data_IF_226810529555
#
_entry.id   IF_226810529555
#
_cell.length_a   1.000
_cell.length_b   1.000
_cell.length_c   1.000
_cell.angle_alpha   90.00
_cell.angle_beta   90.00
_cell.angle_gamma   90.00
#
_symmetry.space_group_name_H-M   'P 1'
#
loop_
_entity.id
_entity.type
_entity.pdbx_description
1 polymer ?
#
# COMPACT_ATOMS: atom_id res chain seq x y z
N UNK A 1 13.67 -25.20 57.32
CA UNK A 1 13.81 -25.32 55.75
C UNK A 1 12.21 -25.57 55.23
N UNK A 2 11.51 -23.99 54.28
CA UNK A 2 10.68 -24.02 53.81
C UNK A 2 10.91 -24.00 52.53
N UNK A 3 10.20 -25.12 51.89
CA UNK A 3 9.91 -25.26 50.24
C UNK A 3 10.23 -24.00 49.39
N UNK A 4 11.41 -23.98 48.69
CA UNK A 4 11.60 -22.73 47.71
C UNK A 4 11.20 -23.75 46.34
N UNK A 5 10.06 -23.97 46.67
CA UNK A 5 9.33 -24.18 44.69
C UNK A 5 8.39 -23.69 44.17
N UNK A 6 9.16 -23.78 42.98
CA UNK A 6 8.40 -22.75 41.43
C UNK A 6 8.83 -21.17 41.55
N UNK A 7 9.88 -21.61 41.28
CA UNK A 7 10.49 -20.28 40.68
C UNK A 7 10.50 -20.38 39.05
N UNK A 8 9.92 -20.05 38.06
CA UNK A 8 9.83 -20.01 36.83
C UNK A 8 11.57 -19.90 36.74
N UNK A 9 12.55 -21.44 36.28
CA UNK A 9 14.04 -20.95 36.02
C UNK A 9 14.45 -20.28 35.18
N UNK A 10 14.35 -18.94 34.76
CA UNK A 10 15.13 -18.39 33.41
C UNK A 10 16.23 -18.89 32.93
N UNK A 11 16.54 -18.93 31.94
CA UNK A 11 17.89 -19.32 31.26
C UNK A 11 18.88 -18.44 31.44
N UNK A 12 19.64 -18.67 32.61
CA UNK A 12 21.01 -17.82 33.00
C UNK A 12 22.32 -17.74 31.55
N UNK A 13 22.40 -16.66 31.76
CA UNK A 13 23.25 -16.45 30.59
C UNK A 13 24.75 -15.06 30.87
N UNK A 14 25.62 -14.85 29.81
CA UNK A 14 26.70 -13.92 30.39
C UNK A 14 26.79 -13.27 28.91
N UNK A 15 26.78 -11.75 28.61
CA UNK A 15 26.95 -11.22 27.17
C UNK A 15 28.24 -10.60 27.33
N UNK A 16 29.77 -10.30 26.95
CA UNK A 16 30.32 -9.57 26.83
C UNK A 16 29.73 -8.37 25.52
N UNK A 17 29.98 -6.91 25.90
CA UNK A 17 29.74 -5.83 25.36
C UNK A 17 30.66 -4.98 25.03
N UNK A 18 30.82 -4.89 24.03
CA UNK A 18 31.82 -3.40 23.27
C UNK A 18 31.24 -2.43 23.71
N UNK A 19 31.20 -1.34 24.13
CA UNK A 19 30.72 0.15 24.62
C UNK A 19 30.95 0.78 23.33
N UNK A 20 29.80 1.55 23.02
CA UNK A 20 30.07 2.55 21.97
C UNK A 20 31.13 3.65 22.32
N UNK A 21 31.45 4.94 21.20
CA UNK A 21 32.26 5.86 21.11
C UNK A 21 32.01 7.11 23.02
N UNK A 22 30.45 6.85 23.11
CA UNK A 22 29.70 7.59 24.07
C UNK A 22 29.56 7.14 25.54
N UNK A 23 30.66 5.20 25.53
CA UNK A 23 30.84 4.64 26.67
C UNK A 23 29.08 3.90 27.41
N UNK A 24 28.65 3.65 26.14
CA UNK A 24 27.00 2.93 26.63
C UNK A 24 27.04 2.41 25.54
N UNK A 25 26.15 0.74 26.34
CA UNK A 25 25.87 -0.35 26.09
C UNK A 25 24.43 -0.05 25.10
N UNK A 26 23.48 0.77 25.25
CA UNK A 26 22.44 0.81 24.97
C UNK A 26 20.96 0.54 25.37
N UNK A 27 21.01 0.48 26.59
CA UNK A 27 19.55 -0.39 27.40
C UNK A 27 19.36 0.50 28.61
N UNK A 28 17.81 0.32 28.60
CA UNK A 28 17.28 0.98 29.71
C UNK A 28 16.93 -0.11 31.10
N UNK A 29 17.31 0.14 32.37
CA UNK A 29 17.55 -0.42 33.57
C UNK A 29 16.01 -0.22 34.43
N UNK A 30 15.41 -1.22 34.20
CA UNK A 30 14.09 -1.12 35.84
C UNK A 30 13.88 -2.18 36.78
N UNK A 31 13.26 -1.28 37.46
CA UNK A 31 12.99 -2.35 39.24
C UNK A 31 14.30 -2.22 39.77
N UNK A 32 14.88 -2.57 40.62
CA UNK A 32 15.76 -2.36 41.57
C UNK A 32 15.16 -2.24 42.93
N UNK A 33 15.98 -2.05 43.92
CA UNK A 33 15.71 -1.64 45.21
C UNK A 33 15.05 -0.27 45.45
N UNK A 34 14.16 0.06 45.89
CA UNK A 34 14.15 -0.69 47.49
C UNK A 34 12.63 -1.68 46.97
N UNK A 35 11.66 -0.98 46.39
CA UNK A 35 10.59 -1.51 45.73
C UNK A 35 10.38 -3.08 44.75
N UNK A 36 11.27 -3.22 44.05
CA UNK A 36 11.56 -4.73 43.16
C UNK A 36 12.83 -5.79 43.54
N UNK A 37 13.13 -6.34 43.80
CA UNK A 37 14.03 -7.07 44.13
C UNK A 37 14.77 -7.47 42.63
N UNK A 38 14.19 -7.17 41.54
CA UNK A 38 15.10 -7.90 40.12
C UNK A 38 15.28 -6.72 39.41
N UNK A 39 15.94 -6.55 38.88
CA UNK A 39 16.77 -5.56 38.05
C UNK A 39 16.31 -6.39 36.33
N UNK A 40 15.94 -5.22 35.47
CA UNK A 40 15.48 -5.85 34.00
C UNK A 40 15.75 -4.95 32.76
N UNK A 41 15.67 -5.40 32.03
CA UNK A 41 15.91 -4.84 30.86
C UNK A 41 14.70 -4.06 30.36
N UNK A 42 14.22 -2.78 30.62
CA UNK A 42 13.34 -1.73 30.04
C UNK A 42 13.27 -2.65 28.21
N UNK A 43 14.20 -1.69 27.71
CA UNK A 43 14.45 -1.34 26.42
C UNK A 43 15.64 -1.58 25.79
N UNK A 44 15.88 -2.29 24.92
CA UNK A 44 17.63 -1.97 23.91
C UNK A 44 17.04 -1.10 22.91
N UNK A 45 18.13 -0.06 23.04
CA UNK A 45 18.09 0.87 21.60
C UNK A 45 18.89 0.88 20.42
N UNK A 46 18.21 0.72 19.31
CA UNK A 46 18.38 0.99 17.70
C UNK A 46 19.89 1.34 17.78
N UNK A 47 20.49 0.85 16.90
CA UNK A 47 22.09 1.16 16.42
C UNK A 47 23.19 1.18 17.28
N UNK A 48 22.91 0.78 18.84
CA UNK A 48 23.52 0.47 20.18
C UNK A 48 24.47 -1.04 19.72
N UNK A 49 25.24 -1.11 20.81
CA UNK A 49 26.04 -2.40 21.07
C UNK A 49 25.39 -3.72 21.63
N UNK A 50 24.18 -3.24 22.46
CA UNK A 50 23.35 -4.39 22.94
C UNK A 50 22.44 -4.20 21.52
N UNK A 51 21.58 -3.43 20.98
CA UNK A 51 20.86 -3.84 19.39
C UNK A 51 21.92 -5.03 18.72
N UNK A 52 23.31 -4.45 18.38
CA UNK A 52 23.91 -5.38 17.60
C UNK A 52 24.01 -6.58 17.65
N UNK A 53 24.34 -6.48 18.72
CA UNK A 53 24.67 -7.97 19.78
C UNK A 53 23.31 -9.00 19.49
N UNK A 54 22.25 -8.46 19.86
CA UNK A 54 20.80 -9.22 19.95
C UNK A 54 20.89 -10.09 21.36
N UNK A 55 21.97 -10.16 21.94
CA UNK A 55 22.01 -11.00 23.07
C UNK A 55 21.20 -10.77 24.10
N UNK A 56 20.73 -9.32 24.51
CA UNK A 56 20.39 -8.65 25.52
C UNK A 56 18.49 -8.54 24.48
N UNK A 57 17.43 -8.69 25.50
CA UNK A 57 15.67 -8.49 25.07
C UNK A 57 14.96 -7.83 26.23
N UNK A 58 14.22 -6.92 26.02
CA UNK A 58 13.06 -6.13 26.91
C UNK A 58 12.79 -7.46 27.75
N UNK A 59 12.64 -7.34 29.38
CA UNK A 59 12.28 -8.58 29.92
C UNK A 59 13.28 -9.26 30.91
N UNK A 60 13.85 -9.02 29.93
CA UNK A 60 15.19 -9.71 30.60
C UNK A 60 15.96 -9.59 32.19
N UNK A 61 15.91 -10.04 32.95
CA UNK A 61 16.45 -9.93 34.72
C UNK A 61 18.20 -9.53 34.22
N UNK A 62 18.98 -8.67 34.97
CA UNK A 62 20.02 -8.52 34.98
C UNK A 62 20.14 -9.01 36.56
N UNK A 63 21.06 -9.71 36.60
CA UNK A 63 21.57 -10.19 37.63
C UNK A 63 22.97 -9.65 38.43
N UNK A 64 23.63 -9.55 37.27
CA UNK A 64 25.20 -9.46 37.53
C UNK A 64 26.01 -8.26 36.41
N UNK A 65 27.21 -7.60 37.36
CA UNK A 65 27.63 -6.84 35.84
C UNK A 65 29.41 -7.17 36.32
N UNK A 66 29.70 -7.66 35.23
CA UNK A 66 31.53 -7.92 35.82
C UNK A 66 31.43 -9.04 36.74
N UNK A 67 30.66 -9.66 36.69
CA UNK A 67 30.21 -11.31 37.36
C UNK A 67 30.44 -10.55 39.13
N UNK A 68 30.17 -9.29 39.87
CA UNK A 68 29.36 -8.58 40.34
C UNK A 68 28.21 -8.61 40.81
N UNK A 69 27.25 -9.18 41.32
CA UNK A 69 26.13 -9.33 41.31
C UNK A 69 25.62 -7.67 42.13
N UNK A 70 24.57 -7.37 41.25
CA UNK A 70 23.56 -6.76 41.29
C UNK A 70 22.13 -6.68 42.18
N UNK A 71 21.99 -7.78 43.07
CA UNK A 71 20.94 -7.92 43.60
C UNK A 71 20.70 -6.84 45.30
N UNK A 72 19.65 -6.32 45.26
CA UNK A 72 19.54 -5.61 45.99
C UNK A 72 19.76 -4.06 45.85
N UNK A 73 20.48 -3.91 44.42
CA UNK A 73 21.02 -2.18 44.11
C UNK A 73 20.05 -1.79 43.49
N UNK A 74 19.76 -0.40 43.32
CA UNK A 74 19.02 0.66 43.10
C UNK A 74 19.41 0.43 41.34
N UNK A 75 18.34 0.45 40.16
CA UNK A 75 18.59 1.01 38.73
C UNK A 75 19.58 1.83 38.55
N UNK A 76 19.53 2.94 39.79
CA UNK A 76 20.63 4.08 39.38
C UNK A 76 22.03 3.71 39.74
N UNK A 77 22.40 2.88 40.76
CA UNK A 77 23.81 2.34 40.87
C UNK A 77 24.24 1.55 39.94
N UNK A 78 23.41 1.15 39.47
CA UNK A 78 23.79 -0.45 38.33
C UNK A 78 23.77 0.41 37.14
N UNK A 79 23.18 1.56 37.06
CA UNK A 79 23.51 1.74 35.91
C UNK A 79 24.59 2.88 35.82
N UNK A 80 25.10 3.42 36.84
CA UNK A 80 26.73 4.10 37.30
C UNK A 80 27.53 2.74 37.21
N UNK A 81 27.52 2.01 37.80
CA UNK A 81 28.46 0.49 37.83
C UNK A 81 28.96 0.22 36.60
N UNK A 82 27.40 0.24 35.45
CA UNK A 82 27.98 -0.32 33.91
C UNK A 82 28.87 1.28 33.08
N UNK A 83 28.37 2.46 33.32
CA UNK A 83 28.93 3.51 32.96
C UNK A 83 30.57 3.74 33.45
N UNK A 84 30.73 3.25 34.80
CA UNK A 84 32.28 3.39 35.18
C UNK A 84 33.36 2.62 34.64
N UNK A 85 32.84 1.55 34.23
CA UNK A 85 33.70 0.31 33.16
C UNK A 85 34.25 1.11 31.86
N UNK A 86 35.16 0.95 31.71
CA UNK A 86 35.83 1.39 30.33
C UNK A 86 35.93 0.20 29.16
N UNK A 87 35.94 0.69 27.59
CA UNK A 87 35.66 -0.26 26.68
C UNK A 87 34.28 -1.71 27.22
N UNK A 88 34.98 -2.40 27.67
CA UNK A 88 33.77 -3.51 27.56
C UNK A 88 33.39 -3.88 28.65
N UNK A 89 32.33 -4.86 28.62
CA UNK A 89 31.00 -4.94 29.98
C UNK A 89 30.53 -6.34 29.81
N UNK A 90 30.72 -6.90 30.60
CA UNK A 90 29.93 -8.33 30.94
C UNK A 90 28.59 -7.76 31.78
N UNK A 91 27.62 -8.58 31.10
CA UNK A 91 26.22 -8.43 31.60
C UNK A 91 26.06 -9.60 31.51
N UNK A 92 25.59 -10.51 33.22
CA UNK A 92 25.12 -11.42 33.59
C UNK A 92 23.93 -11.27 33.48
N UNK A 93 22.68 -12.25 32.97
CA UNK A 93 21.40 -11.80 32.98
C UNK A 93 20.61 -13.28 32.87
N UNK A 94 19.32 -13.17 33.21
CA UNK A 94 18.39 -14.51 33.13
C UNK A 94 17.21 -14.50 32.02
N UNK A 95 17.30 -15.06 31.25
CA UNK A 95 16.33 -14.95 30.44
C UNK A 95 14.99 -15.05 30.29
N UNK A 96 14.19 -14.07 30.30
CA UNK A 96 12.44 -14.29 30.48
C UNK A 96 11.99 -15.31 29.53
N UNK A 97 11.48 -16.19 30.29
CA UNK A 97 10.92 -17.87 29.78
C UNK A 97 9.14 -16.94 29.71
N UNK A 98 8.59 -17.22 28.73
CA UNK A 98 7.52 -16.98 28.78
C UNK A 98 6.39 -16.85 27.55
N UNK A 99 5.89 -17.82 27.26
CA UNK A 99 4.82 -17.50 26.31
C UNK A 99 4.30 -16.49 25.84
N UNK A 100 4.70 -16.02 24.61
CA UNK A 100 4.31 -15.17 23.71
C UNK A 100 2.72 -14.68 23.92
N UNK A 101 1.68 -15.82 23.85
CA UNK A 101 0.09 -15.89 23.95
C UNK A 101 0.16 -15.40 25.11
N UNK A 102 1.00 -15.76 26.17
CA UNK A 102 0.34 -15.11 27.80
C UNK A 102 0.21 -13.14 27.71
N UNK A 103 0.89 -12.58 26.73
CA UNK A 103 0.73 -11.37 26.64
C UNK A 103 0.12 -10.24 25.26
N UNK A 104 -1.32 -11.68 25.11
CA UNK A 104 -2.03 -11.53 24.06
C UNK A 104 -3.21 -11.36 24.90
N UNK A 105 -3.64 -10.66 26.07
CA UNK A 105 -4.69 -10.48 26.38
C UNK A 105 -6.19 -10.17 26.12
N UNK A 106 -7.29 -10.09 26.67
CA UNK A 106 -8.57 -9.38 25.91
C UNK A 106 -8.03 -7.53 26.38
N UNK A 107 -7.62 -7.08 27.09
CA UNK A 107 -6.97 -5.81 27.21
C UNK A 107 -6.44 -5.62 26.13
N UNK A 108 -5.04 -6.13 25.60
CA UNK A 108 -4.85 -5.80 24.14
C UNK A 108 -5.52 -5.89 22.73
N UNK A 109 -6.21 -6.78 22.56
CA UNK A 109 -7.10 -6.76 21.70
C UNK A 109 -8.33 -5.13 21.99
N UNK A 110 -8.77 -4.96 23.08
CA UNK A 110 -9.36 -3.81 23.02
C UNK A 110 -8.74 -2.70 22.61
N UNK A 111 -7.50 -2.59 23.69
CA UNK A 111 -6.85 -1.46 22.79
C UNK A 111 -6.52 -1.35 21.43
N UNK A 112 -6.32 -2.48 21.01
CA UNK A 112 -5.94 -2.22 19.72
C UNK A 112 -7.12 -1.92 18.88
N UNK A 113 -8.13 -2.17 19.13
CA UNK A 113 -9.61 -1.94 18.64
C UNK A 113 -10.15 -0.14 18.64
N UNK A 114 -9.51 0.14 19.79
CA UNK A 114 -9.70 1.15 20.11
C UNK A 114 -8.29 2.22 19.18
N UNK A 115 -7.25 1.91 18.87
CA UNK A 115 -6.38 2.64 18.26
C UNK A 115 -7.12 2.88 16.90
N UNK A 116 -7.82 1.29 16.67
CA UNK A 116 -8.36 1.54 14.92
C UNK A 116 -9.47 2.23 14.55
N UNK A 117 -9.76 2.47 15.72
CA UNK A 117 -11.66 3.63 15.89
C UNK A 117 -11.18 5.01 15.43
N UNK A 118 -9.84 5.28 16.73
CA UNK A 118 -9.33 6.49 17.02
C UNK A 118 -8.66 6.92 15.83
N UNK A 119 -8.13 6.25 14.92
CA UNK A 119 -7.36 6.21 13.89
C UNK A 119 -8.47 7.41 12.27
N UNK A 120 -9.33 6.59 12.47
CA UNK A 120 -10.60 7.30 11.78
C UNK A 120 -11.14 8.26 11.75
N UNK A 121 -11.39 9.16 13.32
CA UNK A 121 -11.94 10.07 13.64
C UNK A 121 -11.44 11.36 13.69
N UNK A 122 -11.90 12.43 13.29
CA UNK A 122 -11.30 13.66 13.30
C UNK A 122 -10.82 13.65 14.75
N UNK A 123 -9.76 14.62 15.32
CA UNK A 123 -9.56 15.22 16.26
C UNK A 123 -10.52 15.79 17.33
N UNK A 124 -11.73 16.51 16.99
CA UNK A 124 -12.33 16.95 17.78
C UNK A 124 -13.63 16.13 18.16
N UNK A 125 -13.86 14.86 16.76
CA UNK A 125 -14.37 13.78 17.78
C UNK A 125 -14.18 12.61 18.72
N UNK A 126 -12.90 12.57 18.10
CA UNK A 126 -12.10 11.53 19.49
C UNK A 126 -11.67 12.64 21.13
N UNK A 127 -11.91 14.10 20.78
CA UNK A 127 -11.86 14.55 22.55
C UNK A 127 -12.99 14.53 22.68
N UNK A 128 -14.05 14.47 21.73
CA UNK A 128 -15.54 14.63 22.78
C UNK A 128 -15.76 13.29 23.42
N UNK A 129 -14.85 12.34 22.97
CA UNK A 129 -15.96 10.70 23.07
C UNK A 129 -14.66 10.39 24.39
N UNK A 130 -13.66 11.27 24.69
CA UNK A 130 -12.53 10.94 25.52
C UNK A 130 -11.46 10.60 25.11
N UNK A 131 -11.41 10.01 23.88
CA UNK A 131 -10.50 9.05 23.33
C UNK A 131 -9.04 9.52 23.08
N UNK A 132 -7.91 9.06 23.81
CA UNK A 132 -6.96 9.92 23.76
C UNK A 132 -5.98 9.32 22.40
N UNK A 133 -5.55 9.90 21.50
CA UNK A 133 -4.80 9.61 20.80
C UNK A 133 -2.98 9.04 20.92
N UNK A 134 -2.76 8.36 20.36
CA UNK A 134 -1.34 7.74 20.26
C UNK A 134 -0.10 8.98 19.81
N UNK A 135 1.35 9.34 19.82
CA UNK A 135 1.73 10.59 19.58
C UNK A 135 1.95 9.79 17.51
N UNK A 136 2.36 8.07 17.55
CA UNK A 136 2.20 8.10 16.24
C UNK A 136 1.41 7.98 15.65
N UNK A 137 0.23 8.81 15.33
CA UNK A 137 -0.84 8.92 14.37
C UNK A 137 -0.78 9.99 13.24
N UNK A 138 0.67 10.35 13.03
CA UNK A 138 1.25 11.33 12.32
C UNK A 138 1.69 10.38 11.46
N UNK A 139 1.38 9.98 10.81
CA UNK A 139 2.30 8.70 9.71
C UNK A 139 1.72 9.04 8.60
N UNK A 140 2.67 9.77 7.86
CA UNK A 140 2.66 10.02 6.40
C UNK A 140 2.02 8.85 5.85
N UNK A 141 2.02 7.68 5.81
CA UNK A 141 1.58 6.70 4.80
C UNK A 141 0.15 6.68 4.96
N UNK A 142 -0.74 7.38 5.99
CA UNK A 142 -1.93 7.60 5.53
C UNK A 142 -1.93 8.37 4.62
N UNK A 143 -1.57 9.41 4.72
CA UNK A 143 -1.55 10.68 3.23
C UNK A 143 -0.64 10.10 2.06
N UNK A 144 -0.39 9.27 1.76
CA UNK A 144 -0.01 8.41 1.19
C UNK A 144 -1.06 7.33 -0.09
N UNK A 145 -1.85 6.77 1.65
CA UNK A 145 -2.76 6.02 0.53
C UNK A 145 -3.67 6.57 0.43
N UNK A 146 -4.31 7.79 0.99
CA UNK A 146 -5.53 9.02 0.02
C UNK A 146 -4.44 9.44 -1.39
N UNK A 147 -3.36 9.87 -1.14
CA UNK A 147 -2.67 9.99 -2.54
C UNK A 147 -3.43 9.01 -3.76
N UNK A 148 -2.84 7.23 -3.13
CA UNK A 148 -3.41 6.04 -4.40
C UNK A 148 -4.42 6.27 -4.13
N UNK A 149 -5.07 6.06 -3.46
CA UNK A 149 -7.02 6.61 -3.65
C UNK A 149 -7.75 7.84 -5.05
N UNK A 150 -6.74 8.41 -5.00
CA UNK A 150 -6.69 9.87 -5.67
C UNK A 150 -6.60 9.52 -7.39
N UNK A 151 -5.21 8.65 -7.52
CA UNK A 151 -4.97 8.22 -8.44
C UNK A 151 -5.31 7.14 -9.27
N UNK A 152 -5.97 6.16 -8.33
CA UNK A 152 -7.18 5.30 -8.50
C UNK A 152 -8.22 5.80 -9.34
N UNK A 153 -8.56 7.05 -8.92
CA UNK A 153 -10.06 7.47 -9.85
C UNK A 153 -9.28 8.15 -10.68
N UNK A 154 -8.00 8.54 -11.25
CA UNK A 154 -7.58 9.17 -12.42
C UNK A 154 -7.80 8.32 -13.51
N UNK A 155 -7.09 6.80 -12.88
CA UNK A 155 -6.77 6.06 -13.89
C UNK A 155 -8.39 5.52 -14.72
N UNK A 156 -9.46 5.17 -13.30
CA UNK A 156 -10.64 4.98 -14.14
C UNK A 156 -11.56 5.40 -14.59
N UNK A 157 -11.02 7.07 -14.69
CA UNK A 157 -11.45 7.91 -15.36
C UNK A 157 -11.19 7.47 -17.02
N UNK A 158 -9.61 7.47 -16.70
CA UNK A 158 -9.04 7.56 -18.48
C UNK A 158 -9.35 5.99 -19.14
N UNK A 159 -10.01 4.67 -18.30
CA UNK A 159 -10.41 3.05 -18.63
C UNK A 159 -11.65 3.80 -19.50
N UNK A 160 -12.56 4.50 -18.58
CA UNK A 160 -14.08 4.91 -19.01
C UNK A 160 -14.52 5.67 -19.79
N UNK A 161 -13.52 6.68 -20.03
CA UNK A 161 -13.33 7.18 -21.67
C UNK A 161 -12.84 6.86 -22.32
N UNK A 162 -11.57 5.72 -22.35
CA UNK A 162 -11.07 5.13 -23.79
C UNK A 162 -12.03 4.25 -24.24
N UNK A 163 -12.64 3.56 -22.97
CA UNK A 163 -13.85 1.86 -23.78
C UNK A 163 -14.84 3.41 -23.82
N UNK A 164 -15.25 4.29 -23.61
CA UNK A 164 -16.74 5.08 -24.58
C UNK A 164 -15.93 5.05 -26.11
N UNK A 165 -14.99 5.93 -25.77
CA UNK A 165 -14.05 6.24 -27.39
C UNK A 165 -14.32 4.69 -28.45
N UNK A 166 -13.59 3.63 -27.58
CA UNK A 166 -14.05 2.24 -28.53
C UNK A 166 -15.34 2.41 -28.98
N UNK A 167 -15.96 2.38 -27.37
CA UNK A 167 -17.47 1.93 -28.53
C UNK A 167 -17.82 2.89 -29.42
N UNK A 168 -17.50 4.03 -29.43
CA UNK A 168 -17.96 5.65 -30.59
C UNK A 168 -17.39 4.68 -31.74
N UNK A 169 -15.95 4.48 -32.18
CA UNK A 169 -15.58 4.14 -33.26
C UNK A 169 -15.82 3.01 -33.80
N UNK A 170 -16.39 1.42 -32.85
CA UNK A 170 -17.05 0.49 -33.10
C UNK A 170 -18.56 0.86 -33.98
N UNK A 171 -18.98 2.25 -33.53
CA UNK A 171 -20.27 1.98 -34.59
C UNK A 171 -20.07 2.67 -36.15
N UNK A 172 -18.54 3.62 -35.05
CA UNK A 172 -18.07 4.39 -37.23
C UNK A 172 -17.49 3.33 -37.90
N UNK A 173 -17.17 2.44 -37.62
CA UNK A 173 -16.84 1.03 -38.28
C UNK A 173 -18.01 0.75 -38.74
N UNK A 174 -18.92 0.62 -38.24
CA UNK A 174 -20.35 -0.12 -38.55
C UNK A 174 -20.87 0.59 -39.70
N UNK A 175 -20.37 2.15 -39.89
CA UNK A 175 -20.96 2.53 -40.64
C UNK A 175 -20.27 2.68 -41.63
N UNK A 176 -19.01 2.70 -41.87
CA UNK A 176 -18.30 2.73 -42.77
C UNK A 176 -18.46 1.33 -43.34
N UNK A 177 -18.46 0.25 -43.12
CA UNK A 177 -19.16 -1.16 -43.29
C UNK A 177 -20.60 -0.87 -44.70
N UNK A 178 -21.34 -0.67 -44.03
CA UNK A 178 -22.62 -0.17 -44.08
C UNK A 178 -22.70 1.00 -45.70
N UNK A 179 -21.90 1.90 -45.68
CA UNK A 179 -21.27 2.76 -46.65
C UNK A 179 -20.75 1.77 -48.25
N UNK A 180 -20.00 1.24 -47.86
CA UNK A 180 -18.80 0.83 -48.42
C UNK A 180 -19.65 -0.57 -49.43
N UNK A 181 -20.31 -1.06 -48.59
CA UNK A 181 -21.87 -2.59 -49.21
C UNK A 181 -22.50 -1.37 -50.20
N UNK A 182 -23.37 -0.34 -50.13
CA UNK A 182 -24.03 0.18 -50.43
C UNK A 182 -23.43 0.94 -51.70
N UNK A 183 -22.58 1.71 -51.57
CA UNK A 183 -21.62 2.32 -52.87
C UNK A 183 -21.29 1.09 -53.78
N UNK A 184 -20.28 0.16 -53.58
CA UNK A 184 -20.38 -0.99 -53.98
C UNK A 184 -21.34 -1.67 -55.08
N UNK A 185 -22.67 -1.61 -54.15
CA UNK A 185 -23.88 -2.22 -55.16
C UNK A 185 -24.56 -1.68 -55.86
N UNK A 186 -24.55 0.36 -55.78
CA UNK A 186 -24.84 1.31 -56.39
C UNK A 186 -23.95 1.00 -57.46
N UNK A 187 -22.58 1.01 -57.42
CA UNK A 187 -21.46 1.22 -58.74
C UNK A 187 -21.85 0.26 -59.79
N UNK A 188 -21.92 -1.19 -59.45
CA UNK A 188 -22.36 -2.46 -60.25
C UNK A 188 -23.36 -2.19 -60.98
N UNK A 189 -24.33 -1.44 -60.36
CA UNK A 189 -25.81 -0.93 -61.16
C UNK A 189 -25.82 0.08 -62.17
N UNK A 190 -25.17 0.93 -61.79
CA UNK A 190 -25.01 2.24 -62.35
C UNK A 190 -24.33 2.18 -64.02
N UNK A 191 -25.70 2.53 -64.81
CA UNK A 191 -25.31 2.27 -65.85
C UNK A 191 -23.65 3.39 -66.85
N UNK A 192 -24.05 4.55 -65.80
CA UNK A 192 -22.95 5.38 -66.77
C UNK A 192 -21.83 4.88 -65.89
N UNK A 193 -20.85 4.86 -66.84
CA UNK A 193 -19.00 4.35 -66.43
C UNK A 193 -18.71 5.00 -65.77
N UNK A 194 -18.39 6.62 -66.03
CA UNK A 194 -17.67 7.72 -64.86
C UNK A 194 -18.91 7.58 -63.54
N UNK A 195 -19.93 7.21 -63.32
CA UNK A 195 -20.44 7.14 -61.82
C UNK A 195 -20.45 6.13 -61.34
N UNK A 196 -20.81 4.86 -62.29
CA UNK A 196 -19.78 3.16 -61.79
C UNK A 196 -18.66 3.52 -61.20
N UNK A 197 -17.71 3.63 -61.57
CA UNK A 197 -16.07 4.07 -61.08
C UNK A 197 -16.62 4.84 -59.87
N UNK A 198 -17.03 6.01 -59.84
CA UNK A 198 -16.87 7.25 -58.67
C UNK A 198 -17.42 5.61 -57.91
N UNK A 199 -19.00 5.46 -57.70
CA UNK A 199 -19.46 4.85 -56.83
C UNK A 199 -18.65 3.16 -56.52
N UNK A 200 -17.80 2.92 -57.07
CA UNK A 200 -16.88 1.54 -56.62
C UNK A 200 -15.40 2.14 -55.97
N UNK A 201 -15.26 3.51 -56.04
CA UNK A 201 -13.98 4.05 -55.68
C UNK A 201 -14.18 4.45 -54.57
N UNK A 202 -15.48 5.18 -53.88
CA UNK A 202 -15.95 5.43 -52.71
C UNK A 202 -16.51 4.38 -51.81
N UNK A 203 -17.09 2.78 -52.59
CA UNK A 203 -17.02 1.82 -51.99
C UNK A 203 -15.52 1.26 -51.24
N UNK A 204 -14.52 1.52 -52.04
CA UNK A 204 -13.67 0.96 -51.72
C UNK A 204 -12.76 1.76 -50.17
N UNK A 205 -13.33 3.04 -50.40
CA UNK A 205 -12.37 4.31 -49.40
C UNK A 205 -13.46 3.83 -48.08
N UNK A 206 -14.15 3.97 -48.17
CA UNK A 206 -15.62 3.51 -47.11
C UNK A 206 -14.54 1.53 -46.44
N UNK A 207 -14.41 1.16 -47.25
CA UNK A 207 -13.60 -0.15 -46.85
C UNK A 207 -12.47 -0.09 -45.89
N UNK A 208 -11.40 0.78 -46.87
CA UNK A 208 -10.08 1.10 -45.94
C UNK A 208 -10.36 1.73 -44.59
N UNK A 209 -11.06 2.27 -45.24
CA UNK A 209 -11.84 3.21 -43.28
C UNK A 209 -12.30 2.13 -42.39
N UNK A 210 -13.18 1.55 -42.67
CA UNK A 210 -13.47 0.49 -41.47
C UNK A 210 -12.34 -0.42 -41.20
N UNK A 211 -10.95 -1.26 -42.14
CA UNK A 211 -10.02 -1.64 -41.78
C UNK A 211 -9.30 -0.83 -40.67
N UNK A 212 -9.12 0.37 -40.98
CA UNK A 212 -7.98 1.54 -40.39
C UNK A 212 -8.83 1.57 -38.52
N UNK A 213 -9.99 1.57 -38.56
CA UNK A 213 -10.83 1.89 -37.45
C UNK A 213 -10.67 -0.08 -36.67
N UNK A 214 -10.75 -0.72 -37.15
CA UNK A 214 -10.57 -2.16 -37.05
C UNK A 214 -9.10 -2.22 -36.10
N UNK A 215 -8.26 -2.18 -36.75
CA UNK A 215 -6.72 -1.77 -36.50
C UNK A 215 -6.71 -0.40 -34.92
N UNK A 216 -7.10 0.41 -35.25
CA UNK A 216 -6.99 0.89 -33.79
C UNK A 216 -7.29 0.52 -32.80
N UNK A 217 -9.30 0.20 -32.63
CA UNK A 217 -9.19 -1.04 -31.93
C UNK A 217 -8.68 -1.74 -31.54
N UNK A 218 -7.95 -2.81 -31.88
CA UNK A 218 -6.72 -3.78 -31.89
C UNK A 218 -5.61 -2.99 -31.45
N UNK A 219 -5.46 -1.61 -31.27
CA UNK A 219 -4.45 -1.19 -30.92
C UNK A 219 -4.84 -0.74 -29.42
N UNK A 220 -5.57 -0.33 -29.44
CA UNK A 220 -5.99 0.67 -27.98
C UNK A 220 -6.95 -0.34 -27.14
N UNK A 221 -7.24 -2.03 -27.72
CA UNK A 221 -7.92 -2.46 -26.22
C UNK A 221 -6.45 -3.23 -25.49
N UNK A 222 -5.34 -3.75 -25.87
CA UNK A 222 -4.31 -4.22 -24.88
C UNK A 222 -4.27 -3.18 -23.92
N UNK A 223 -4.08 -1.57 -24.31
CA UNK A 223 -3.82 -0.51 -23.67
C UNK A 223 -4.64 -0.16 -22.51
N UNK A 224 -6.17 -0.67 -22.13
CA UNK A 224 -7.62 -0.15 -21.70
C UNK A 224 -6.89 -1.92 -20.33
N UNK A 225 -6.90 -2.73 -21.05
CA UNK A 225 -6.15 -4.15 -19.91
C UNK A 225 -5.35 -3.84 -19.22
N UNK A 226 -4.17 -2.86 -19.68
CA UNK A 226 -2.91 -2.82 -19.16
C UNK A 226 -3.23 -1.72 -17.77
N UNK A 227 -3.97 -0.65 -17.91
CA UNK A 227 -4.34 0.29 -17.34
C UNK A 227 -5.32 0.06 -16.34
N UNK A 228 -6.31 -1.32 -16.79
CA UNK A 228 -6.94 -1.81 -16.17
C UNK A 228 -6.37 -3.11 -14.72
N UNK A 229 -5.27 -3.40 -15.30
CA UNK A 229 -3.99 -4.21 -14.30
C UNK A 229 -3.62 -3.70 -13.30
N UNK A 230 -3.34 -2.41 -13.62
CA UNK A 230 -2.53 -1.09 -12.66
C UNK A 230 -3.91 -1.45 -11.10
N UNK A 231 -5.04 -0.81 -11.67
CA UNK A 231 -6.68 -0.73 -10.65
C UNK A 231 -6.35 -1.99 -10.10
N UNK A 232 -6.98 -2.90 -10.69
CA UNK A 232 -7.51 -4.77 -10.45
C UNK A 232 -6.37 -5.33 -9.64
N UNK A 233 -5.14 -5.33 -10.08
CA UNK A 233 -4.02 -6.39 -8.96
C UNK A 233 -2.82 -4.81 -8.11
N UNK A 234 -2.49 -4.04 -8.81
CA UNK A 234 -1.46 -3.19 -8.12
C UNK A 234 -1.77 -2.69 -7.33
N UNK A 235 -2.87 -2.08 -6.96
CA UNK A 235 -2.91 -1.21 -6.10
C UNK A 235 -3.85 -1.69 -5.37
N UNK A 236 -4.72 -2.95 -5.17
CA UNK A 236 -5.11 -3.61 -3.88
C UNK A 236 -4.07 -4.91 -3.56
N UNK A 237 -3.06 -5.76 -4.13
CA UNK A 237 -1.93 -5.57 -3.10
C UNK A 237 -1.23 -4.62 -2.34
N UNK A 238 -0.90 -3.47 -3.08
CA UNK A 238 -0.52 -2.24 -1.84
C UNK A 238 -1.26 -2.03 -0.98
N UNK A 239 -2.60 -1.95 -0.97
CA UNK A 239 -3.85 -1.83 -0.15
C UNK A 239 -3.11 -2.79 1.35
N UNK A 240 -3.13 -4.26 0.50
CA UNK A 240 -3.03 -5.26 1.75
C UNK A 240 -1.53 -5.32 2.43
N UNK A 241 -1.01 -4.87 1.83
CA UNK A 241 0.45 -4.55 2.65
C UNK A 241 0.54 -3.71 3.65
N UNK A 242 -0.61 -1.84 3.47
CA UNK A 242 -0.48 -1.06 4.03
C UNK A 242 -1.66 -1.55 5.33
N UNK A 243 -2.95 -2.21 5.16
CA UNK A 243 -3.22 -3.27 5.67
C UNK A 243 -3.01 -4.16 6.98
N UNK A 244 -2.31 -4.73 6.55
CA UNK A 244 -1.03 -5.59 7.52
C UNK A 244 -0.40 -4.87 8.39
N UNK A 245 0.64 -3.67 7.68
CA UNK A 245 1.35 -2.65 8.52
C UNK A 245 0.74 -1.97 9.25
N UNK A 246 -0.88 -1.68 9.42
CA UNK A 246 -1.64 -0.98 10.19
C UNK A 246 -2.44 -1.78 11.19
N UNK A 247 -2.54 -2.90 11.31
CA UNK A 247 -2.80 -3.98 11.89
C UNK A 247 -1.40 -4.28 12.94
N UNK A 248 -0.49 -3.98 12.75
CA UNK A 248 0.89 -4.57 13.61
C UNK A 248 1.24 -3.13 14.16
N UNK A 249 0.99 -1.70 13.66
CA UNK A 249 0.98 -0.77 14.43
C UNK A 249 -0.02 -0.49 15.49
N UNK A 250 -1.32 -0.86 15.62
CA UNK A 250 -2.36 -1.42 16.73
C UNK A 250 -2.19 -2.36 17.57
N UNK A 251 -1.09 -3.18 17.05
CA UNK A 251 -0.80 -3.99 18.09
C UNK A 251 0.52 -3.59 19.01
N UNK A 252 1.31 -2.75 18.50
CA UNK A 252 2.52 -2.36 19.10
C UNK A 252 1.78 -1.14 19.93
N UNK A 253 1.23 -0.05 19.25
CA UNK A 253 0.31 0.77 20.37
C UNK A 253 -0.38 0.71 21.36
N UNK A 254 -1.02 -0.52 21.39
CA UNK A 254 -2.04 -1.40 22.44
C UNK A 254 -0.90 -1.71 23.29
N UNK A 255 0.63 -2.30 23.10
CA UNK A 255 1.68 -2.16 24.54
C UNK A 255 2.11 -1.44 24.78
N UNK A 256 2.02 -0.55 24.05
CA UNK A 256 2.81 0.96 24.60
C UNK A 256 1.60 1.52 25.23
N UNK A 257 0.43 1.60 24.91
CA UNK A 257 -0.55 2.17 26.56
C UNK A 257 -0.37 1.13 27.14
N UNK A 258 -0.88 -0.16 26.88
CA UNK A 258 -0.27 -0.80 28.32
C UNK A 258 0.57 -0.45 29.20
N UNK A 259 1.89 -0.81 28.35
CA UNK A 259 3.14 -0.20 29.72
C UNK A 259 2.94 1.16 30.41
N UNK A 260 2.76 2.09 29.43
CA UNK A 260 2.13 3.27 30.19
C UNK A 260 1.06 3.43 31.26
N UNK A 261 -0.34 2.75 31.25
CA UNK A 261 -0.95 2.20 32.26
C UNK A 261 -0.19 1.94 33.32
N UNK A 262 0.67 0.69 33.24
CA UNK A 262 1.56 0.02 34.49
C UNK A 262 2.35 0.88 34.67
N UNK A 263 3.17 1.45 34.39
CA UNK A 263 4.09 2.88 35.20
C UNK A 263 2.82 4.03 36.01
N UNK A 264 2.17 4.63 35.13
CA UNK A 264 1.07 5.15 35.63
C UNK A 264 0.83 4.36 37.32
N UNK A 265 0.48 3.33 37.15
CA UNK A 265 -0.45 2.71 38.69
C UNK A 265 0.93 2.38 39.18
N UNK A 266 2.30 2.12 38.87
CA UNK A 266 3.61 1.74 39.99
C UNK A 266 3.52 3.44 39.93
N UNK A 267 3.90 3.91 39.67
CA UNK A 267 3.70 6.10 40.24
C UNK A 267 2.50 6.40 41.23
N UNK A 268 1.40 5.82 40.80
CA UNK A 268 0.44 6.67 41.86
C UNK A 268 0.28 5.80 43.59
N UNK A 269 0.73 4.44 42.99
CA UNK A 269 1.11 3.01 44.51
C UNK A 269 2.33 3.85 45.26
N UNK A 270 3.24 4.36 44.92
CA UNK A 270 4.69 4.70 45.20
C UNK A 270 4.54 6.16 45.84
N UNK A 271 3.37 6.83 44.78
CA UNK A 271 3.35 7.98 45.40
C UNK A 271 2.52 8.23 47.10
N UNK A 272 1.94 7.30 47.49
CA UNK A 272 1.30 6.62 48.61
C UNK A 272 1.98 6.35 49.68
N UNK A 273 3.24 5.50 48.97
CA UNK A 273 3.98 4.75 49.72
C UNK A 273 3.44 3.09 50.37
N UNK A 274 2.49 3.18 49.23
CA UNK A 274 2.30 1.76 48.92
C UNK A 274 3.30 1.32 47.83
N UNK A 275 3.35 -0.41 48.05
CA UNK A 275 4.11 -0.81 46.73
C UNK A 275 2.65 -1.96 46.35
N UNK A 276 2.87 -2.64 44.93
CA UNK A 276 2.40 -3.34 44.33
C UNK A 276 2.95 -5.21 44.45
N UNK A 277 1.90 -5.54 44.80
CA UNK A 277 2.36 -7.15 45.12
C UNK A 277 2.83 -7.73 44.19
N UNK A 278 3.14 -7.07 42.60
CA UNK A 278 3.60 -7.70 41.53
C UNK A 278 5.28 -7.20 41.26
N UNK A 279 5.16 -6.21 41.64
CA UNK A 279 6.60 -5.35 41.95
C UNK A 279 7.40 -5.90 43.30
N UNK A 280 6.89 -6.44 44.20
CA UNK A 280 7.55 -6.84 45.31
C UNK A 280 7.67 -8.25 44.52
N UNK A 281 7.28 -9.10 44.23
CA UNK A 281 7.55 -10.51 43.10
C UNK A 281 8.35 -10.30 42.23
N UNK A 282 9.10 -9.28 41.64
CA UNK A 282 9.82 -8.91 40.54
C UNK A 282 8.95 -8.69 39.37
N UNK A 283 7.96 -8.23 39.19
CA UNK A 283 7.37 -7.83 38.02
C UNK A 283 7.29 -8.61 36.70
N UNK A 284 7.22 -9.97 36.95
CA UNK A 284 6.76 -10.23 35.87
C UNK A 284 5.86 -10.23 34.45
N UNK A 285 4.97 -10.00 34.89
CA UNK A 285 4.00 -9.49 34.20
C UNK A 285 3.92 -8.18 33.26
N UNK A 286 4.76 -7.40 33.88
CA UNK A 286 5.43 -6.33 33.46
C UNK A 286 6.16 -6.32 32.47
N UNK A 287 6.99 -7.54 32.71
CA UNK A 287 8.52 -8.17 31.71
C UNK A 287 7.94 -8.16 30.77
N UNK A 288 6.77 -9.46 31.17
CA UNK A 288 6.22 -9.74 30.04
C UNK A 288 5.41 -8.82 28.64
N UNK A 289 4.70 -7.75 29.13
CA UNK A 289 4.03 -6.73 28.22
C UNK A 289 5.71 -5.95 27.56
N UNK A 290 6.37 -5.77 28.25
CA UNK A 290 8.11 -5.21 27.66
C UNK A 290 8.39 -6.25 26.73
N UNK A 291 8.40 -6.99 27.03
CA UNK A 291 8.76 -8.64 25.81
C UNK A 291 7.94 -8.28 24.87
N UNK A 292 6.88 -8.34 25.00
CA UNK A 292 5.86 -8.37 23.59
C UNK A 292 5.44 -7.14 22.97
N UNK A 293 5.75 -5.92 23.59
CA UNK A 293 6.17 -4.81 22.77
C UNK A 293 7.18 -4.45 22.50
N UNK A 294 7.83 -5.41 22.61
CA UNK A 294 9.75 -5.45 22.02
C UNK A 294 9.44 -5.81 20.52
N UNK A 295 8.57 -6.88 20.62
CA UNK A 295 8.71 -8.16 19.53
C UNK A 295 7.43 -7.04 18.72
N UNK A 296 6.71 -6.75 18.72
CA UNK A 296 5.72 -6.05 18.40
C UNK A 296 6.42 -4.52 17.45
N UNK A 297 7.22 -4.20 17.96
CA UNK A 297 7.98 -2.86 17.52
C UNK A 297 8.98 -3.38 16.43
N UNK A 298 9.42 -4.71 16.74
CA UNK A 298 10.34 -5.53 15.51
C UNK A 298 9.54 -5.22 13.77
N UNK A 299 8.62 -5.89 14.23
CA UNK A 299 7.67 -6.15 13.39
C UNK A 299 6.93 -4.82 12.75
N UNK A 300 6.48 -3.86 13.60
CA UNK A 300 6.33 -2.72 13.42
C UNK A 300 7.02 -1.99 11.96
N UNK A 301 8.32 -2.05 12.67
CA UNK A 301 9.50 -1.29 12.24
C UNK A 301 9.64 -2.02 10.68
N UNK A 302 10.05 -3.21 10.68
CA UNK A 302 10.10 -3.74 9.37
C UNK A 302 9.41 -3.76 8.67
N UNK A 303 7.76 -3.73 8.86
CA UNK A 303 6.72 -4.17 7.87
C UNK A 303 6.38 -2.47 7.46
N UNK A 304 6.74 -1.25 8.23
CA UNK A 304 7.16 0.12 7.91
C UNK A 304 7.84 0.20 6.73
N UNK A 305 9.19 -0.52 7.13
CA UNK A 305 10.14 -0.37 5.55
C UNK A 305 9.46 -0.86 4.62
N UNK A 306 8.42 -1.90 4.51
CA UNK A 306 8.53 -2.88 3.54
C UNK A 306 7.12 -1.75 2.51
N UNK A 307 6.20 -1.15 3.42
CA UNK A 307 5.22 -0.72 2.79
C UNK A 307 5.88 0.64 2.20
N UNK A 308 6.75 1.19 2.77
CA UNK A 308 7.88 2.55 2.14
C UNK A 308 8.41 1.90 0.97
N UNK A 309 9.01 0.89 0.91
CA UNK A 309 9.66 0.60 -0.49
C UNK A 309 8.53 0.08 -1.33
N UNK A 310 7.59 -0.30 -0.97
CA UNK A 310 6.93 -0.82 -1.68
C UNK A 310 5.44 0.10 -2.53
N UNK A 311 5.69 1.30 -2.11
CA UNK A 311 4.41 2.41 -2.18
C UNK A 311 6.07 3.12 -3.16
N UNK A 312 6.94 3.53 -3.15
CA UNK A 312 7.75 3.62 -4.31
C UNK A 312 7.95 3.28 -5.12
N UNK A 313 7.67 1.91 -5.20
CA UNK A 313 7.66 0.93 -6.43
C UNK A 313 6.63 1.04 -7.09
N UNK A 314 5.66 1.12 -6.35
CA UNK A 314 4.32 1.55 -7.62
C UNK A 314 4.49 2.70 -7.99
N UNK A 315 4.89 3.96 -7.69
CA UNK A 315 4.83 5.28 -7.43
C UNK A 315 5.49 5.10 -9.41
N UNK A 316 6.82 4.91 -8.70
CA UNK A 316 7.81 4.90 -10.33
C UNK A 316 7.12 4.01 -11.51
N UNK A 317 6.46 2.82 -10.96
CA UNK A 317 6.09 2.15 -11.87
C UNK A 317 4.69 2.46 -12.78
N UNK A 318 3.89 3.71 -11.57
CA UNK A 318 2.79 4.24 -11.82
C UNK A 318 2.68 5.03 -13.25
N UNK A 319 4.24 6.22 -12.82
CA UNK A 319 4.62 6.80 -13.56
C UNK A 319 4.94 6.52 -15.08
N UNK A 320 5.45 5.24 -15.34
CA UNK A 320 6.31 5.02 -16.25
C UNK A 320 5.61 4.09 -17.29
N UNK A 321 4.46 3.31 -16.23
CA UNK A 321 3.09 2.84 -17.62
C UNK A 321 2.25 3.92 -17.94
N UNK A 322 1.85 4.64 -16.83
CA UNK A 322 0.57 5.69 -17.80
C UNK A 322 1.49 6.85 -18.85
N UNK A 323 2.54 7.29 -18.71
CA UNK A 323 3.25 7.54 -19.78
C UNK A 323 3.26 7.01 -21.35
N UNK A 324 4.00 5.73 -21.08
CA UNK A 324 4.16 4.11 -21.91
C UNK A 324 2.71 4.65 -22.60
N UNK A 325 1.71 3.89 -21.82
CA UNK A 325 0.19 3.78 -22.49
C UNK A 325 -0.92 4.73 -23.10
N UNK A 326 -0.50 6.34 -22.34
CA UNK A 326 -0.58 7.46 -23.16
C UNK A 326 0.04 7.35 -24.60
N UNK A 327 1.30 7.48 -24.61
CA UNK A 327 1.73 7.45 -25.88
C UNK A 327 1.43 6.74 -26.74
N UNK A 328 1.22 5.56 -26.65
CA UNK A 328 0.93 4.49 -27.46
C UNK A 328 -0.69 4.89 -27.61
N UNK A 329 -1.73 5.39 -27.21
CA UNK A 329 -2.64 5.78 -27.37
C UNK A 329 -2.57 6.87 -28.07
N UNK A 330 -2.12 8.02 -27.82
CA UNK A 330 -1.67 8.69 -29.21
C UNK A 330 -1.17 8.63 -30.51
N UNK A 331 -0.06 7.79 -30.15
CA UNK A 331 0.38 7.25 -31.25
C UNK A 331 -0.85 6.40 -32.05
N UNK A 332 -1.24 5.52 -31.68
CA UNK A 332 -2.28 4.67 -32.57
C UNK A 332 -3.61 5.62 -33.39
N UNK A 333 -4.42 7.00 -32.25
CA UNK A 333 -5.00 7.97 -32.69
C UNK A 333 -4.54 8.51 -34.37
N UNK A 334 -3.16 9.10 -34.15
CA UNK A 334 -2.43 9.82 -35.03
C UNK A 334 -2.36 9.16 -36.66
N UNK A 335 -1.69 7.65 -36.33
CA UNK A 335 -1.92 7.00 -37.54
C UNK A 335 -2.97 6.35 -38.20
N UNK A 336 -4.20 6.40 -37.48
CA UNK A 336 -5.75 6.23 -37.56
C UNK A 336 -5.95 7.61 -38.32
N UNK A 337 -5.92 8.61 -37.98
CA UNK A 337 -6.14 9.88 -38.48
C UNK A 337 -5.35 10.30 -40.15
N UNK A 338 -3.85 9.84 -39.71
CA UNK A 338 -3.16 10.25 -40.94
C UNK A 338 -4.09 9.22 -41.88
N UNK A 339 -3.78 7.79 -41.74
CA UNK A 339 -4.48 6.92 -43.29
C UNK A 339 -5.88 7.21 -43.25
N UNK A 340 -6.62 7.48 -42.66
CA UNK A 340 -8.07 8.11 -43.24
C UNK A 340 -7.68 9.73 -43.95
N UNK A 341 -6.77 10.37 -43.62
CA UNK A 341 -6.85 11.59 -44.25
C UNK A 341 -6.04 11.17 -45.50
N UNK A 342 -5.13 10.30 -46.04
CA UNK A 342 -4.30 10.23 -46.96
C UNK A 342 -5.38 9.46 -47.82
N UNK A 343 -6.19 8.25 -47.66
CA UNK A 343 -7.29 7.98 -48.16
C UNK A 343 -8.05 8.73 -48.71
N UNK A 344 -8.53 9.95 -47.79
CA UNK A 344 -9.36 10.85 -48.31
C UNK A 344 -8.93 11.16 -49.55
N UNK A 345 -7.86 11.88 -49.28
CA UNK A 345 -6.86 12.99 -50.55
C UNK A 345 -7.01 11.96 -51.76
N UNK A 346 -6.31 10.82 -51.60
CA UNK A 346 -6.56 9.79 -52.61
C UNK A 346 -7.56 9.90 -53.34
N UNK A 347 -9.16 10.12 -52.75
CA UNK A 347 -10.37 9.39 -53.36
C UNK A 347 -10.79 11.13 -53.98
N UNK A 348 -10.27 12.05 -54.44
CA UNK A 348 -11.01 13.32 -55.33
C UNK A 348 -11.37 12.61 -56.84
N UNK A 349 -12.75 12.71 -56.67
CA UNK A 349 -13.54 11.54 -57.85
C UNK A 349 -14.46 13.28 -58.05
N UNK A 350 -14.82 14.33 -57.86
CA UNK A 350 -15.30 15.70 -58.29
C UNK A 350 -14.69 16.11 -59.41
N UNK A 351 -15.78 16.45 -60.61
CA UNK A 351 -17.21 16.44 -60.53
C UNK A 351 -17.85 14.96 -60.88
N UNK A 352 -18.50 14.39 -60.41
CA UNK A 352 -19.06 13.61 -60.76
C UNK A 352 -20.25 13.93 -61.46
N UNK A 353 -20.53 13.91 -62.96
CA UNK A 353 -21.33 14.57 -64.27
C UNK A 353 -21.95 13.34 -63.42
N UNK A 354 -23.01 13.33 -62.61
CA UNK A 354 -24.34 12.73 -63.09
C UNK A 354 -25.34 13.33 -63.97
N UNK A 355 -25.89 12.39 -64.99
CA UNK A 355 -26.79 13.60 -66.24
C UNK A 355 -27.77 12.93 -64.95
N UNK A 356 -28.54 13.90 -64.50
CA UNK A 356 -29.78 12.91 -63.87
C UNK A 356 -31.23 13.44 -64.83
N UNK A 357 -30.93 14.16 -66.02
CA UNK A 357 -32.47 14.10 -66.91
C UNK A 357 -32.30 12.82 -67.97
N UNK A 358 -31.49 12.03 -68.75
CA UNK A 358 -30.73 10.63 -68.15
C UNK A 358 -31.60 9.58 -67.61
N UNK A 359 -31.34 9.29 -66.49
CA UNK A 359 -32.04 8.72 -65.54
C UNK A 359 -33.37 8.80 -65.61
N UNK A 360 -33.71 9.84 -65.75
CA UNK A 360 -35.26 10.33 -65.10
C UNK A 360 -36.28 9.57 -66.60
N UNK A 361 -35.70 9.74 -67.56
CA UNK A 361 -35.96 9.20 -68.87
C UNK A 361 -36.66 7.54 -68.87
N UNK A 362 -35.57 7.10 -68.16
CA UNK A 362 -35.48 5.46 -68.08
C UNK A 362 -36.92 4.83 -67.31
N UNK A 363 -37.00 5.78 -66.38
CA UNK A 363 -38.53 5.43 -65.94
C UNK A 363 -39.60 5.72 -66.01
N UNK A 364 -39.85 6.43 -67.14
CA UNK A 364 -41.32 7.10 -67.32
C UNK A 364 -42.11 5.27 -67.92
N UNK A 365 -42.95 5.16 -67.34
CA UNK A 365 -43.44 4.06 -68.22
C UNK A 365 -44.23 4.48 -69.43
N UNK A 366 -43.66 4.10 -70.74
CA UNK A 366 -44.32 3.81 -72.03
C UNK A 366 -45.45 3.73 -72.32
N UNK A 367 -46.29 4.58 -71.98
CA UNK A 367 -48.09 4.84 -72.68
C UNK A 367 -48.04 4.84 -73.81
N UNK A 368 -47.82 3.68 -74.53
CA UNK A 368 -47.60 3.41 -75.91
C UNK A 368 -49.68 3.70 -76.25
N UNK A 369 -50.02 4.44 -76.39
CA UNK A 369 -51.91 5.00 -76.92
C UNK A 369 -51.59 4.23 -78.27
N UNK A 370 -52.22 3.27 -78.43
CA UNK A 370 -52.45 2.60 -79.78
C UNK A 370 -54.18 3.05 -80.12
N UNK A 371 -53.87 4.18 -80.98
CA UNK A 371 -55.44 4.81 -81.89
C UNK A 371 -55.53 3.39 -82.89
N UNK A 372 -56.96 2.26 -82.74
CA UNK A 372 -57.74 2.39 -84.12
C UNK A 372 -58.92 2.41 -83.24
#
# INVERSE_FOLDING_TARGET
MADDGNRNVGIPGSVKLTKDAKNLIGISIGGGAPLCPCLYVVQVFDNTPAAKDATLSAGDEIVGVNNISVKGKTKVEVAKNIQAIKGEVTINYVKLQGDPKQGKTLDIVLKKVKHRIVENMSSSTADSLGLSRAILCNDTLVKRLEELQQNSSIYLGLIERARAMMKSTAKLIAAHKAFGEAFAAIGVKEPQANASLAFSRFGEAHRNLERFGTQLLRNIAPIVTDLMTYLSKAIPDTRLTIKKYADVKFEYLAYCLKVKEMDDEEYGYAAMHESLYRVETGNYEYRLVLRCRHDARVRFAKLRQDVMVKLELLDHKHVQDLCTQLRRLIGSLTEYHQDCIKEMEETDIFPIEIDLNRALQKTAPTTEVEAQ
#
